data_IF_679073099677
#
_entry.id   IF_679073099677
#
_cell.length_a   1.000
_cell.length_b   1.000
_cell.length_c   1.000
_cell.angle_alpha   90.00
_cell.angle_beta   90.00
_cell.angle_gamma   90.00
#
_symmetry.space_group_name_H-M   'P 1'
#
loop_
_entity.id
_entity.type
_entity.pdbx_description
1 polymer ?
#
# COMPACT_ATOMS: atom_id res chain seq x y z
N UNK A 1 -7.34 -41.86 71.35
CA UNK A 1 -8.31 -40.67 71.27
C UNK A 1 -8.24 -39.83 69.78
N UNK A 2 -9.24 -39.84 69.02
CA UNK A 2 -9.75 -39.92 67.51
C UNK A 2 -9.57 -37.99 67.39
N UNK A 3 -9.09 -37.41 66.74
CA UNK A 3 -10.01 -36.43 65.92
C UNK A 3 -9.00 -35.67 64.97
N UNK A 4 -9.21 -35.58 63.38
CA UNK A 4 -10.15 -34.95 62.21
C UNK A 4 -9.63 -33.43 62.63
N UNK A 5 -9.11 -33.59 60.78
CA UNK A 5 -9.53 -32.12 60.12
C UNK A 5 -9.00 -31.88 58.66
N UNK A 6 -9.88 -32.18 57.82
CA UNK A 6 -9.20 -31.86 56.31
C UNK A 6 -8.90 -30.36 56.41
N UNK A 7 -7.95 -30.42 55.30
CA UNK A 7 -8.35 -29.30 53.97
C UNK A 7 -7.29 -29.61 52.78
N UNK A 8 -8.57 -29.32 51.84
CA UNK A 8 -8.02 -29.48 50.38
C UNK A 8 -6.95 -28.21 50.00
N UNK A 9 -6.31 -28.78 49.32
CA UNK A 9 -6.05 -27.28 48.12
C UNK A 9 -5.34 -28.18 46.98
N UNK A 10 -6.16 -28.91 46.23
CA UNK A 10 -5.87 -29.24 45.27
C UNK A 10 -6.39 -28.10 43.86
N UNK A 11 -5.52 -27.08 43.75
CA UNK A 11 -5.94 -26.03 43.12
C UNK A 11 -4.97 -25.80 41.95
N UNK A 12 -5.46 -25.69 40.46
CA UNK A 12 -4.35 -24.99 39.30
C UNK A 12 -3.37 -25.16 39.02
N UNK A 13 -2.68 -26.43 38.18
CA UNK A 13 -1.68 -26.55 37.61
C UNK A 13 -1.59 -27.40 36.17
N UNK A 14 -3.05 -27.37 36.24
CA UNK A 14 -2.89 -28.78 34.92
C UNK A 14 -3.07 -27.23 33.78
N UNK A 15 -2.20 -27.09 33.63
CA UNK A 15 -2.02 -26.49 31.96
C UNK A 15 -1.95 -28.00 30.99
N UNK A 16 -3.34 -27.81 30.80
CA UNK A 16 -3.76 -29.05 29.34
C UNK A 16 -3.17 -28.24 27.93
N UNK A 17 -1.84 -28.35 27.79
CA UNK A 17 -1.50 -28.28 26.69
C UNK A 17 -2.10 -29.21 25.87
N UNK A 18 -3.30 -29.13 25.19
CA UNK A 18 -4.40 -29.58 24.58
C UNK A 18 -3.69 -29.23 23.17
N UNK A 19 -3.00 -30.21 22.29
CA UNK A 19 -2.74 -30.06 20.81
C UNK A 19 -3.65 -30.52 20.46
N UNK A 20 -4.51 -29.77 20.35
CA UNK A 20 -5.63 -30.03 19.29
C UNK A 20 -5.33 -30.12 18.14
N UNK A 21 -5.49 -31.17 17.81
CA UNK A 21 -5.40 -31.91 16.53
C UNK A 21 -6.65 -31.90 15.59
N UNK A 22 -6.44 -31.41 14.06
CA UNK A 22 -7.05 -31.47 12.68
C UNK A 22 -7.91 -32.77 12.76
N UNK A 23 -7.48 -33.99 13.11
CA UNK A 23 -7.83 -35.31 13.27
C UNK A 23 -8.93 -35.31 14.52
N UNK A 24 -9.13 -34.89 15.26
CA UNK A 24 -10.33 -34.45 16.64
C UNK A 24 -11.52 -33.78 15.49
N UNK A 25 -11.58 -33.40 14.84
CA UNK A 25 -12.58 -32.45 14.35
C UNK A 25 -12.73 -32.32 12.91
N UNK A 26 -12.81 -33.51 11.88
CA UNK A 26 -13.02 -34.44 11.26
C UNK A 26 -14.52 -33.51 10.12
N UNK A 27 -15.38 -32.71 10.98
CA UNK A 27 -16.50 -31.94 10.67
C UNK A 27 -15.72 -30.54 9.63
N UNK A 28 -14.55 -30.18 10.23
CA UNK A 28 -14.29 -28.82 9.92
C UNK A 28 -12.82 -29.82 8.55
N UNK A 29 -13.26 -29.00 7.36
CA UNK A 29 -12.26 -28.98 6.74
C UNK A 29 -10.68 -28.37 6.76
N UNK A 30 -9.53 -28.77 6.41
CA UNK A 30 -7.93 -27.90 6.09
C UNK A 30 -8.20 -26.64 6.69
N UNK A 31 -8.56 -25.85 5.16
CA UNK A 31 -9.11 -24.34 5.49
C UNK A 31 -9.87 -23.84 6.62
N UNK A 32 -10.97 -24.45 7.04
CA UNK A 32 -11.56 -23.75 8.29
C UNK A 32 -10.87 -24.13 9.32
N UNK A 33 -9.95 -25.01 9.49
CA UNK A 33 -8.87 -25.76 10.59
C UNK A 33 -8.08 -24.40 10.55
N UNK A 34 -7.36 -24.21 9.55
CA UNK A 34 -6.13 -23.67 9.83
C UNK A 34 -6.43 -21.74 10.07
N UNK A 35 -8.16 -21.56 9.66
CA UNK A 35 -8.80 -20.24 10.01
C UNK A 35 -8.55 -20.19 11.37
N UNK A 36 -9.32 -21.10 11.98
CA UNK A 36 -9.44 -20.94 13.46
C UNK A 36 -7.80 -21.46 14.41
N UNK A 37 -6.95 -21.67 14.09
CA UNK A 37 -5.55 -20.88 14.07
C UNK A 37 -5.22 -20.33 14.55
N UNK A 38 -5.46 -19.46 12.78
CA UNK A 38 -5.29 -18.27 12.27
C UNK A 38 -6.07 -16.95 13.81
N UNK A 39 -6.89 -17.50 13.54
CA UNK A 39 -7.97 -16.62 14.39
C UNK A 39 -7.45 -16.92 16.04
N UNK A 40 -7.10 -18.03 16.72
CA UNK A 40 -6.39 -17.89 17.71
C UNK A 40 -5.23 -17.30 17.91
N UNK A 41 -4.36 -16.89 17.22
CA UNK A 41 -3.33 -15.82 17.30
C UNK A 41 -3.97 -14.49 16.99
N UNK A 42 -5.02 -14.01 16.49
CA UNK A 42 -5.30 -12.80 16.71
C UNK A 42 -6.53 -12.40 18.45
N UNK A 43 -7.70 -13.83 19.21
CA UNK A 43 -7.83 -13.55 19.27
C UNK A 43 -7.87 -14.25 21.21
N UNK A 44 -6.71 -14.97 21.04
CA UNK A 44 -6.00 -15.86 22.28
C UNK A 44 -6.31 -17.24 21.99
N UNK A 45 -5.79 -18.18 22.56
CA UNK A 45 -6.37 -19.61 22.24
C UNK A 45 -7.19 -19.76 23.28
N UNK A 46 -7.94 -19.20 24.50
CA UNK A 46 -8.86 -19.47 25.24
C UNK A 46 -10.07 -19.39 24.81
N UNK A 47 -10.32 -18.43 23.34
CA UNK A 47 -11.11 -17.93 22.95
C UNK A 47 -11.83 -19.64 21.52
N UNK A 48 -10.58 -20.05 21.28
CA UNK A 48 -11.32 -20.86 20.27
C UNK A 48 -10.80 -22.42 20.94
N UNK A 49 -10.14 -22.41 22.31
CA UNK A 49 -10.21 -23.31 23.32
C UNK A 49 -12.12 -23.77 23.35
N UNK A 50 -12.34 -22.84 24.35
CA UNK A 50 -13.85 -22.46 24.25
C UNK A 50 -14.53 -22.73 23.08
N UNK A 51 -14.97 -21.89 21.95
CA UNK A 51 -15.45 -22.60 20.92
C UNK A 51 -15.47 -23.62 20.50
N UNK A 52 -14.44 -24.40 20.91
CA UNK A 52 -14.10 -26.20 20.23
C UNK A 52 -14.46 -27.16 21.43
N UNK A 53 -15.00 -26.45 22.57
CA UNK A 53 -14.97 -27.83 23.82
C UNK A 53 -16.83 -27.14 23.90
N UNK A 54 -17.26 -25.75 23.78
CA UNK A 54 -18.18 -25.87 23.83
C UNK A 54 -19.41 -25.48 22.70
N UNK A 55 -19.01 -25.10 21.29
CA UNK A 55 -19.62 -24.78 20.28
C UNK A 55 -19.92 -26.29 19.48
N UNK A 56 -20.73 -26.08 19.37
CA UNK A 56 -21.81 -27.24 17.98
C UNK A 56 -20.45 -27.16 16.78
N UNK A 57 -20.64 -28.54 15.95
CA UNK A 57 -20.02 -28.64 14.89
C UNK A 57 -20.36 -27.29 13.59
N UNK A 58 -21.30 -27.13 13.64
CA UNK A 58 -21.77 -25.98 12.82
C UNK A 58 -21.30 -24.65 13.26
N UNK A 59 -21.38 -24.40 14.49
CA UNK A 59 -20.83 -23.02 15.12
C UNK A 59 -19.34 -23.01 14.98
N UNK A 60 -18.53 -24.17 14.83
CA UNK A 60 -16.91 -24.01 14.82
C UNK A 60 -16.92 -23.91 13.29
N UNK A 61 -18.04 -24.74 12.48
CA UNK A 61 -17.68 -24.12 10.99
C UNK A 61 -17.97 -22.57 10.39
N UNK A 62 -19.11 -22.33 11.33
CA UNK A 62 -19.33 -20.52 11.00
C UNK A 62 -18.68 -19.79 11.12
N UNK A 63 -17.43 -19.89 12.94
CA UNK A 63 -16.57 -19.25 13.13
C UNK A 63 -15.74 -18.96 12.18
N UNK A 64 -15.54 -20.59 11.36
CA UNK A 64 -13.95 -20.58 10.27
C UNK A 64 -14.47 -19.54 9.48
N UNK A 65 -14.98 -19.80 8.37
CA UNK A 65 -16.26 -19.07 7.51
C UNK A 65 -16.34 -17.83 7.99
N UNK A 66 -16.91 -17.25 8.88
CA UNK A 66 -16.82 -16.00 9.08
C UNK A 66 -15.48 -15.58 9.34
N UNK A 67 -14.42 -15.64 10.18
CA UNK A 67 -13.28 -15.01 9.77
C UNK A 67 -12.85 -14.96 8.38
N UNK A 68 -12.70 -16.38 7.90
CA UNK A 68 -12.04 -16.44 6.53
C UNK A 68 -12.78 -15.26 5.69
N UNK A 69 -14.08 -15.24 5.65
CA UNK A 69 -15.23 -14.11 5.06
C UNK A 69 -14.52 -12.35 5.21
N UNK A 70 -14.15 -12.50 6.71
CA UNK A 70 -13.68 -11.08 7.17
C UNK A 70 -11.88 -10.77 6.56
N UNK A 71 -11.30 -11.87 6.99
CA UNK A 71 -9.86 -11.76 6.04
C UNK A 71 -10.19 -11.92 4.57
N UNK A 72 -11.16 -12.01 4.10
CA UNK A 72 -10.90 -11.90 2.59
C UNK A 72 -11.62 -10.50 2.68
N UNK A 73 -12.71 -9.93 2.90
CA UNK A 73 -12.78 -8.71 3.17
C UNK A 73 -11.83 -7.65 3.48
N UNK A 74 -10.85 -7.86 4.24
CA UNK A 74 -9.77 -7.12 4.96
C UNK A 74 -8.84 -7.16 3.68
N UNK A 75 -8.46 -7.98 3.05
CA UNK A 75 -7.48 -8.02 2.21
C UNK A 75 -8.29 -7.27 0.69
N UNK A 76 -9.44 -7.22 0.41
CA UNK A 76 -9.83 -6.64 -0.65
C UNK A 76 -10.20 -5.04 -0.31
N UNK A 77 -10.31 -4.83 0.94
CA UNK A 77 -10.44 -3.63 1.46
C UNK A 77 -9.25 -3.01 1.63
N UNK A 78 -7.91 -3.39 2.01
CA UNK A 78 -6.35 -3.37 1.85
C UNK A 78 -6.42 -3.03 0.08
N UNK A 79 -6.71 -3.91 -0.75
CA UNK A 79 -6.79 -3.67 -2.12
C UNK A 79 -7.56 -2.63 -2.48
N UNK A 80 -8.43 -2.32 -2.20
CA UNK A 80 -9.04 -1.33 -2.86
C UNK A 80 -9.34 0.25 -2.28
N UNK A 81 -8.74 0.50 -0.32
CA UNK A 81 -7.99 1.39 -0.20
C UNK A 81 -6.66 1.37 -0.66
N UNK A 82 -6.01 2.72 -1.52
CA UNK A 82 -4.88 2.86 -2.09
C UNK A 82 -3.87 3.08 -0.68
N UNK A 83 -3.47 1.91 0.33
CA UNK A 83 -2.93 1.43 1.33
C UNK A 83 -1.60 2.51 1.22
N UNK A 84 -1.86 4.06 1.88
CA UNK A 84 -0.70 4.49 2.23
C UNK A 84 -0.03 4.06 3.28
N UNK A 85 0.45 2.41 2.98
CA UNK A 85 2.07 2.16 3.46
C UNK A 85 3.03 2.73 3.07
N UNK A 86 3.46 4.11 3.95
CA UNK A 86 4.87 4.06 3.98
C UNK A 86 5.37 2.73 4.40
N UNK A 87 5.47 2.22 2.52
CA UNK A 87 6.56 1.98 2.21
C UNK A 87 7.50 2.92 2.31
N UNK A 88 8.63 3.29 2.64
CA UNK A 88 9.64 3.91 2.24
C UNK A 88 10.15 3.05 0.76
N UNK A 89 9.32 3.61 -0.58
CA UNK A 89 9.94 3.55 -1.52
C UNK A 89 11.22 3.10 -1.43
N UNK A 90 11.26 2.20 -2.23
CA UNK A 90 11.98 1.80 -3.45
C UNK A 90 11.31 3.55 -4.63
N UNK A 91 11.39 4.79 -3.97
CA UNK A 91 11.71 5.37 -4.57
C UNK A 91 13.05 5.26 -5.39
N UNK A 92 12.77 4.81 -6.59
CA UNK A 92 14.11 4.29 -7.58
C UNK A 92 14.08 5.91 -7.96
N UNK A 93 15.33 7.00 -7.59
CA UNK A 93 15.17 8.53 -7.12
C UNK A 93 15.96 8.93 -9.13
N UNK A 94 15.08 8.93 -9.01
CA UNK A 94 15.21 8.99 -10.82
C UNK A 94 15.51 10.56 -10.77
N UNK A 95 16.63 10.52 -10.95
CA UNK A 95 17.37 12.00 -11.11
C UNK A 95 16.83 12.59 -12.39
N UNK A 96 16.32 13.81 -12.31
CA UNK A 96 15.98 14.35 -13.89
C UNK A 96 16.51 15.70 -13.82
N UNK A 97 17.58 15.71 -14.32
CA UNK A 97 18.04 17.11 -15.16
C UNK A 97 17.70 18.11 -15.00
N UNK A 98 17.97 19.60 -14.41
CA UNK A 98 17.49 20.53 -14.43
C UNK A 98 17.61 21.01 -15.74
N UNK A 99 16.66 21.58 -16.20
CA UNK A 99 16.69 22.33 -17.39
C UNK A 99 16.75 23.59 -17.26
N UNK A 100 17.72 24.84 -17.83
CA UNK A 100 17.32 25.70 -17.31
C UNK A 100 17.24 27.29 -18.39
N UNK A 101 16.56 26.54 -19.44
CA UNK A 101 16.25 27.63 -20.60
C UNK A 101 17.64 28.21 -21.36
N UNK A 102 18.74 27.85 -20.76
CA UNK A 102 20.12 28.18 -21.06
C UNK A 102 20.95 27.00 -22.29
N UNK A 103 22.06 27.17 -23.20
CA UNK A 103 22.76 26.92 -23.94
C UNK A 103 22.00 26.08 -25.25
N UNK A 104 23.57 25.50 -26.13
CA UNK A 104 22.93 25.81 -27.87
C UNK A 104 22.84 23.88 -28.16
N UNK A 105 22.42 23.54 -27.18
CA UNK A 105 22.10 22.26 -27.42
C UNK A 105 20.72 21.58 -27.33
N UNK A 106 20.03 21.13 -28.50
CA UNK A 106 18.82 20.41 -29.00
C UNK A 106 18.84 19.37 -28.22
N UNK A 107 19.88 18.53 -28.17
CA UNK A 107 19.53 17.62 -26.61
C UNK A 107 19.71 17.58 -25.36
N UNK A 108 19.57 18.97 -25.19
CA UNK A 108 19.13 19.40 -23.61
C UNK A 108 17.91 19.37 -23.12
N UNK A 109 16.85 19.72 -23.86
CA UNK A 109 15.69 20.03 -23.61
C UNK A 109 14.61 18.27 -24.46
N UNK A 110 15.44 17.85 -25.61
CA UNK A 110 14.50 16.68 -25.92
C UNK A 110 15.24 15.33 -24.69
N UNK A 111 16.44 16.21 -24.02
CA UNK A 111 16.87 14.97 -23.28
C UNK A 111 15.90 14.57 -22.20
N UNK A 112 15.85 16.36 -21.71
CA UNK A 112 14.80 16.35 -20.51
C UNK A 112 13.38 16.10 -20.81
N UNK A 113 13.02 15.84 -21.79
CA UNK A 113 11.48 15.20 -22.16
C UNK A 113 11.54 13.77 -22.08
N UNK A 114 12.31 13.03 -22.22
CA UNK A 114 12.74 11.22 -22.35
C UNK A 114 13.00 11.56 -20.60
N UNK A 115 13.91 11.77 -20.28
CA UNK A 115 14.08 11.56 -18.17
C UNK A 115 12.53 12.04 -17.82
N UNK A 116 11.54 12.76 -18.60
CA UNK A 116 10.51 12.99 -17.60
C UNK A 116 9.59 12.18 -18.16
N UNK A 117 9.87 11.70 -19.42
CA UNK A 117 8.53 10.79 -19.62
C UNK A 117 8.69 9.44 -18.82
N UNK A 118 10.13 8.89 -18.97
CA UNK A 118 10.64 7.92 -18.32
C UNK A 118 10.10 7.51 -16.60
N UNK A 119 10.60 8.58 -15.82
CA UNK A 119 10.06 9.25 -14.45
C UNK A 119 8.95 9.27 -14.38
N UNK A 120 7.95 9.53 -15.35
CA UNK A 120 6.57 9.77 -15.17
C UNK A 120 5.61 8.28 -14.66
N UNK A 121 6.27 7.41 -15.89
CA UNK A 121 6.07 6.55 -16.06
C UNK A 121 6.10 5.37 -14.77
N UNK A 122 8.41 5.42 -14.27
CA UNK A 122 8.56 4.80 -13.47
C UNK A 122 7.74 5.16 -11.93
N UNK A 123 7.74 6.43 -12.13
CA UNK A 123 6.80 7.31 -10.70
C UNK A 123 5.35 6.97 -10.01
N UNK A 124 4.86 6.20 -11.58
CA UNK A 124 3.14 5.97 -11.96
C UNK A 124 2.59 7.57 -11.52
N UNK A 125 2.85 8.40 -11.92
CA UNK A 125 2.23 9.48 -11.99
C UNK A 125 0.95 9.65 -12.83
N UNK A 126 -0.27 9.46 -12.19
CA UNK A 126 -1.65 8.89 -12.57
C UNK A 126 -2.40 10.44 -13.10
N UNK A 127 -2.31 11.59 -12.30
CA UNK A 127 -2.98 12.61 -12.97
C UNK A 127 -2.40 13.62 -13.70
N UNK A 128 -3.01 14.38 -14.51
CA UNK A 128 -2.72 14.68 -15.47
C UNK A 128 -1.46 16.76 -14.77
N UNK A 129 -2.50 17.16 -13.42
CA UNK A 129 -1.89 18.15 -12.84
C UNK A 129 -0.11 17.42 -11.78
N UNK A 130 -0.53 16.40 -11.61
CA UNK A 130 0.61 15.74 -11.24
C UNK A 130 1.88 15.83 -12.19
N UNK A 131 1.75 15.32 -13.28
CA UNK A 131 2.85 15.39 -14.33
C UNK A 131 3.25 16.62 -14.66
N UNK A 132 2.07 17.68 -14.81
CA UNK A 132 2.57 19.29 -15.55
C UNK A 132 3.29 20.11 -14.48
N UNK A 133 2.95 19.38 -13.08
CA UNK A 133 4.06 20.08 -11.84
C UNK A 133 5.16 19.68 -11.77
N UNK A 134 5.21 18.31 -12.36
CA UNK A 134 6.26 17.38 -12.48
C UNK A 134 7.74 18.01 -13.08
N UNK A 135 6.77 18.14 -14.37
CA UNK A 135 8.16 19.25 -15.62
C UNK A 135 8.23 20.61 -15.20
N UNK A 136 7.11 21.57 -14.51
CA UNK A 136 7.29 22.26 -13.79
C UNK A 136 8.59 22.84 -12.96
N UNK A 137 8.92 21.64 -12.25
CA UNK A 137 9.74 21.21 -10.84
C UNK A 137 10.74 20.78 -11.59
N UNK A 138 11.20 20.37 -13.15
CA UNK A 138 12.53 20.42 -13.21
C UNK A 138 12.92 21.36 -14.43
N UNK A 139 12.22 22.42 -14.34
CA UNK A 139 12.82 23.65 -15.12
C UNK A 139 13.36 24.38 -13.53
N UNK A 140 14.57 25.04 -14.22
CA UNK A 140 15.45 26.02 -13.84
C UNK A 140 15.59 26.91 -14.57
N UNK A 141 16.15 28.08 -13.72
CA UNK A 141 17.03 29.51 -14.66
C UNK A 141 15.50 30.29 -15.87
N UNK A 142 15.90 30.56 -16.96
CA UNK A 142 15.02 31.50 -17.97
C UNK A 142 13.85 30.53 -18.26
N UNK A 143 13.76 28.82 -18.15
CA UNK A 143 12.91 27.91 -18.07
C UNK A 143 11.93 28.23 -17.12
N UNK A 144 12.36 28.51 -15.72
CA UNK A 144 11.38 28.57 -14.53
C UNK A 144 10.89 29.89 -15.01
N UNK A 145 11.65 30.66 -15.28
CA UNK A 145 11.00 32.59 -15.35
C UNK A 145 9.66 32.32 -15.90
N UNK A 146 10.40 31.87 -17.20
CA UNK A 146 8.96 32.00 -18.58
C UNK A 146 7.99 31.07 -18.09
N UNK A 147 8.15 30.09 -17.90
CA UNK A 147 7.12 28.94 -16.94
C UNK A 147 5.86 29.68 -16.16
N UNK A 148 7.03 29.92 -14.87
CA UNK A 148 6.06 30.91 -13.90
C UNK A 148 5.26 32.36 -14.48
N UNK A 149 5.94 32.93 -15.36
CA UNK A 149 5.29 33.92 -15.94
C UNK A 149 3.86 33.59 -16.75
N UNK A 150 3.88 32.76 -17.51
CA UNK A 150 2.58 31.98 -18.31
C UNK A 150 1.97 31.61 -17.02
N UNK A 151 2.26 31.02 -15.72
CA UNK A 151 1.59 30.64 -15.01
C UNK A 151 0.81 32.01 -14.05
N UNK A 152 1.38 32.84 -14.25
CA UNK A 152 0.57 34.78 -13.49
C UNK A 152 -0.48 34.99 -14.36
N UNK A 153 0.13 34.64 -15.78
CA UNK A 153 -1.09 35.39 -16.57
C UNK A 153 -2.15 34.08 -17.33
N UNK A 154 -2.08 33.32 -16.58
CA UNK A 154 -3.60 31.76 -17.19
C UNK A 154 -2.78 30.88 -15.88
N UNK A 155 -3.67 30.81 -14.86
CA UNK A 155 -3.17 29.57 -14.26
C UNK A 155 -3.50 28.30 -14.98
N UNK A 156 -4.35 28.38 -15.78
CA UNK A 156 -4.80 26.66 -16.47
C UNK A 156 -3.99 26.96 -17.77
N UNK A 157 -3.07 27.35 -17.87
CA UNK A 157 -2.16 27.72 -18.89
C UNK A 157 -1.47 26.60 -19.75
N UNK A 158 -1.41 25.18 -18.69
CA UNK A 158 -0.48 23.66 -18.73
C UNK A 158 -1.77 22.68 -18.67
N UNK A 159 -2.90 22.70 -19.11
CA UNK A 159 -3.65 21.59 -19.51
C UNK A 159 -3.28 20.28 -19.18
N UNK A 160 -2.55 19.74 -19.93
CA UNK A 160 -1.50 18.38 -19.89
C UNK A 160 0.08 18.35 -20.20
N UNK A 161 0.49 17.51 -19.69
CA UNK A 161 2.36 17.80 -19.94
C UNK A 161 2.42 17.80 -21.48
N UNK A 162 1.59 17.72 -22.45
CA UNK A 162 1.80 16.92 -23.89
C UNK A 162 2.07 18.57 -24.23
N UNK A 163 0.85 19.64 -24.14
CA UNK A 163 0.87 21.14 -23.93
C UNK A 163 1.68 21.77 -23.52
N UNK A 164 2.13 21.72 -22.61
CA UNK A 164 3.41 22.12 -21.90
C UNK A 164 4.90 22.17 -22.49
N UNK A 165 4.95 20.27 -22.84
CA UNK A 165 5.90 19.90 -23.77
C UNK A 165 6.10 20.89 -25.14
N UNK A 166 5.37 20.80 -25.83
CA UNK A 166 4.89 21.88 -26.85
C UNK A 166 5.26 23.70 -26.99
N UNK A 167 4.97 23.68 -25.68
CA UNK A 167 4.96 25.31 -25.32
C UNK A 167 6.28 25.39 -25.44
N UNK A 168 7.24 24.26 -24.55
CA UNK A 168 8.38 24.55 -24.21
C UNK A 168 9.50 24.46 -25.43
N UNK A 169 9.00 23.63 -26.34
CA UNK A 169 9.80 23.65 -27.46
C UNK A 169 9.20 25.48 -28.19
N UNK A 170 8.18 25.72 -28.38
CA UNK A 170 7.96 27.29 -29.32
C UNK A 170 8.88 28.14 -28.66
N UNK A 171 8.69 28.12 -27.22
CA UNK A 171 9.93 29.42 -26.61
C UNK A 171 11.36 28.79 -26.61
N UNK A 172 11.89 28.09 -26.42
CA UNK A 172 13.16 27.22 -26.02
C UNK A 172 14.11 26.89 -27.54
N UNK A 173 12.98 26.21 -28.68
CA UNK A 173 14.23 25.90 -29.91
C UNK A 173 13.99 26.58 -30.68
N UNK A 174 15.41 26.85 -31.17
CA UNK A 174 15.92 27.86 -32.26
C UNK A 174 15.31 27.42 -33.23
N UNK A 175 15.23 28.70 -34.22
CA UNK A 175 14.64 28.40 -35.84
C UNK A 175 15.40 27.42 -36.74
N UNK A 176 15.05 26.66 -37.20
CA UNK A 176 15.68 24.80 -38.01
C UNK A 176 15.80 26.21 -39.19
N UNK A 177 16.86 26.67 -39.23
CA UNK A 177 17.61 26.80 -41.13
C UNK A 177 17.18 25.86 -42.17
#
# INVERSE_FOLDING_TARGET
MNDTSMNDASALGGATDISLEHASFPHLSLFEWEALCRLAAVSGDGVIMTLLTAGTEEQQRLAAQEFMARELADLRQRATTPTLTKNKTDIVKLDVSAYSGEGKSRLHLNRLFCEVDIAVEARQLSTLLARTRFVLSKLAGKAKEWALRKLVADASCFPTMASMKADLRLAFEPPQD
#
